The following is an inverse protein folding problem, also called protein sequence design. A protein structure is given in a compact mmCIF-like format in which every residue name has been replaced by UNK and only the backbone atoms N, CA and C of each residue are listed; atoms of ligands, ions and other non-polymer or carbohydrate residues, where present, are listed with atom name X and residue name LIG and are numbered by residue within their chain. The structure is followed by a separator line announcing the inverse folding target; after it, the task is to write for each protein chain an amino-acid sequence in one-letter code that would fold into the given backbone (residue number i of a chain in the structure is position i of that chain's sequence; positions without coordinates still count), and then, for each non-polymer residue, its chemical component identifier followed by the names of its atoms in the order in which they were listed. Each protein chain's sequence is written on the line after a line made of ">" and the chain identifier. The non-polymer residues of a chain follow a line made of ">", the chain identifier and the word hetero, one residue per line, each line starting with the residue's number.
data_IF_698715930823
#
_entry.id   IF_698715930823
#
_cell.length_a   1.000
_cell.length_b   1.000
_cell.length_c   1.000
_cell.angle_alpha   90.00
_cell.angle_beta   90.00
_cell.angle_gamma   90.00
#
_symmetry.space_group_name_H-M   'P 1'
#
loop_
_entity.id
_entity.type
_entity.pdbx_description
1 polymer ?
#
# COMPACT_ATOMS: atom_id res chain seq x y z
N UNK A 1 1.75 14.29 2.85
CA UNK A 1 0.49 14.48 1.12
C UNK A 1 -0.38 14.14 1.93
N UNK A 2 -1.99 14.34 1.25
CA UNK A 2 -2.66 13.92 1.94
C UNK A 2 -3.43 12.81 0.70
N UNK A 3 -3.81 11.54 1.46
CA UNK A 3 -4.23 10.02 1.14
C UNK A 3 -5.07 10.74 -0.16
N UNK A 4 -6.26 11.69 -0.12
CA UNK A 4 -6.66 11.47 -1.35
C UNK A 4 -6.08 12.26 -2.32
N UNK A 5 -5.05 12.57 -2.35
CA UNK A 5 -4.06 13.58 -3.67
C UNK A 5 -3.48 12.21 -3.63
N UNK A 6 -2.57 11.34 -3.11
CA UNK A 6 -1.83 10.23 -3.23
C UNK A 6 -2.81 9.05 -3.89
N UNK A 7 -3.91 9.12 -3.66
CA UNK A 7 -5.03 8.07 -4.46
C UNK A 7 -5.15 8.41 -6.30
N UNK A 8 -5.62 9.73 -6.16
CA UNK A 8 -5.75 10.56 -6.89
C UNK A 8 -4.59 10.39 -8.06
N UNK A 9 -2.99 10.72 -7.86
CA UNK A 9 -1.82 10.40 -8.87
C UNK A 9 -2.04 8.92 -9.04
N UNK A 10 -2.13 7.81 -7.82
CA UNK A 10 -2.40 6.70 -8.24
C UNK A 10 -3.19 5.92 -9.72
N UNK A 11 -4.40 6.71 -9.37
CA UNK A 11 -5.31 6.40 -10.28
C UNK A 11 -4.67 7.09 -11.85
N UNK A 12 -4.56 8.09 -11.77
CA UNK A 12 -3.84 8.94 -13.10
C UNK A 12 -2.72 8.15 -13.65
N UNK A 13 -1.91 7.60 -12.91
CA UNK A 13 -0.97 6.71 -13.58
C UNK A 13 -1.37 5.63 -14.07
N UNK A 14 -2.31 4.64 -13.70
CA UNK A 14 -3.18 3.69 -13.99
C UNK A 14 -3.81 3.88 -15.05
N UNK A 15 -4.79 5.11 -15.49
CA UNK A 15 -5.43 5.56 -16.52
C UNK A 15 -4.06 5.89 -17.44
N UNK A 16 -3.35 5.96 -17.10
CA UNK A 16 -2.00 6.18 -18.07
C UNK A 16 -0.96 4.89 -18.96
N UNK A 17 -1.58 3.51 -17.98
CA UNK A 17 -1.15 2.33 -18.56
C UNK A 17 0.19 1.91 -17.74
N UNK A 18 0.35 3.13 -16.63
CA UNK A 18 1.96 3.05 -15.82
C UNK A 18 1.14 1.99 -14.65
N UNK A 19 0.98 0.51 -14.46
CA UNK A 19 0.70 -0.34 -14.20
C UNK A 19 1.66 -1.41 -13.54
N UNK A 20 3.06 -1.17 -14.42
CA UNK A 20 3.88 -2.18 -14.23
C UNK A 20 5.04 -1.21 -14.19
N UNK A 21 6.63 -2.29 -13.43
CA UNK A 21 7.26 -1.53 -13.73
C UNK A 21 8.24 -1.66 -15.36
N UNK A 22 7.98 -2.36 -15.67
CA UNK A 22 7.88 -2.23 -17.53
C UNK A 22 7.65 -0.95 -18.12
N UNK A 23 6.39 -0.88 -17.99
CA UNK A 23 5.61 0.74 -18.27
C UNK A 23 6.31 1.58 -18.08
N UNK A 24 5.94 1.84 -16.55
CA UNK A 24 6.77 3.06 -16.03
C UNK A 24 8.43 2.82 -16.57
N UNK A 25 9.12 2.52 -16.77
CA UNK A 25 10.41 2.66 -17.75
C UNK A 25 10.64 2.82 -19.14
N UNK A 26 9.27 2.64 -19.65
CA UNK A 26 9.62 2.71 -21.03
C UNK A 26 8.46 4.08 -21.42
N UNK A 27 8.11 4.76 -19.94
CA UNK A 27 7.11 6.13 -20.08
C UNK A 27 8.51 7.10 -20.34
N UNK A 28 7.94 8.15 -20.91
CA UNK A 28 8.49 9.03 -21.19
C UNK A 28 8.79 10.33 -20.03
N UNK A 29 9.65 10.62 -19.26
CA UNK A 29 9.88 11.29 -18.11
C UNK A 29 8.66 12.44 -17.94
N UNK A 30 8.53 12.76 -18.91
CA UNK A 30 7.78 14.68 -18.81
C UNK A 30 6.58 13.88 -19.19
N UNK A 31 6.08 12.83 -19.39
CA UNK A 31 4.64 12.26 -19.19
C UNK A 31 4.97 11.90 -17.54
N UNK A 32 5.08 11.65 -16.91
CA UNK A 32 4.68 10.99 -15.90
C UNK A 32 4.99 12.50 -14.47
N UNK A 33 6.01 12.98 -14.91
CA UNK A 33 5.85 14.45 -14.12
C UNK A 33 4.74 14.99 -14.47
N UNK A 34 4.11 15.36 -15.77
CA UNK A 34 2.78 15.99 -15.94
C UNK A 34 1.53 15.29 -15.32
N UNK A 35 1.97 14.28 -15.30
CA UNK A 35 0.79 13.20 -14.27
C UNK A 35 0.59 13.55 -13.00
N UNK A 36 1.68 13.64 -12.11
CA UNK A 36 1.69 13.88 -11.00
C UNK A 36 1.50 15.34 -10.92
N UNK A 37 2.11 16.34 -11.73
CA UNK A 37 1.27 17.73 -11.71
C UNK A 37 -0.58 17.56 -11.94
N UNK A 38 -0.52 17.34 -12.80
CA UNK A 38 -2.10 17.06 -12.93
C UNK A 38 -3.40 16.59 -11.62
N UNK A 39 -2.59 15.58 -10.91
CA UNK A 39 -2.94 15.08 -9.52
C UNK A 39 -2.79 15.88 -8.74
N UNK A 40 -2.35 16.96 -8.61
CA UNK A 40 -2.09 18.12 -7.74
C UNK A 40 -0.83 17.64 -6.75
N UNK A 41 0.29 17.13 -7.29
CA UNK A 41 1.61 16.82 -6.97
C UNK A 41 2.50 18.28 -7.27
N UNK A 42 1.85 18.86 -7.89
CA UNK A 42 2.78 20.36 -8.43
C UNK A 42 4.00 20.57 -7.17
N UNK A 43 4.22 20.71 -6.35
CA UNK A 43 5.45 20.67 -5.45
C UNK A 43 6.52 19.30 -5.59
N UNK A 44 6.14 18.33 -5.61
CA UNK A 44 6.27 17.15 -5.67
C UNK A 44 6.56 15.94 -7.11
N UNK A 45 5.85 17.08 -8.40
CA UNK A 45 5.76 16.08 -9.45
C UNK A 45 7.15 15.22 -9.64
N UNK A 46 8.09 16.66 -10.00
CA UNK A 46 9.64 15.66 -10.55
C UNK A 46 10.02 14.52 -9.13
N UNK A 47 10.39 15.05 -8.11
CA UNK A 47 10.77 13.94 -7.39
C UNK A 47 9.80 12.70 -7.09
N UNK A 48 8.84 12.71 -7.56
CA UNK A 48 7.17 11.90 -7.52
C UNK A 48 7.84 10.88 -8.62
N UNK A 49 7.94 11.50 -9.70
CA UNK A 49 8.23 10.86 -10.80
C UNK A 49 9.71 10.09 -10.56
N UNK A 50 10.62 10.46 -10.46
CA UNK A 50 11.81 9.96 -10.10
C UNK A 50 11.89 9.00 -9.49
N UNK A 51 11.21 9.36 -8.26
CA UNK A 51 11.06 8.02 -7.00
C UNK A 51 10.45 6.93 -7.63
N UNK A 52 9.27 7.12 -8.41
CA UNK A 52 8.44 5.80 -9.03
C UNK A 52 9.90 5.17 -10.64
N UNK A 53 10.37 5.82 -10.97
CA UNK A 53 11.34 5.31 -11.79
C UNK A 53 12.46 4.69 -11.10
N UNK A 54 12.99 5.03 -10.03
CA UNK A 54 13.91 4.58 -9.02
C UNK A 54 13.35 3.43 -8.34
N UNK A 55 12.06 3.00 -8.04
CA UNK A 55 11.22 2.10 -7.25
C UNK A 55 11.42 1.00 -8.81
N UNK A 56 10.96 1.39 -10.00
CA UNK A 56 10.80 0.42 -10.88
C UNK A 56 12.31 -0.05 -11.37
N UNK A 57 12.78 0.40 -11.53
CA UNK A 57 14.44 0.10 -11.78
C UNK A 57 15.04 -1.11 -10.68
N UNK A 58 15.13 -0.89 -9.31
CA UNK A 58 15.11 -1.77 -8.28
C UNK A 58 14.32 -2.97 -8.54
N UNK A 59 12.69 -3.09 -9.01
CA UNK A 59 11.76 -3.94 -9.00
C UNK A 59 12.17 -4.91 -9.99
N UNK A 60 12.76 -4.34 -11.08
CA UNK A 60 13.17 -4.56 -12.51
C UNK A 60 14.87 -5.56 -11.86
N UNK A 61 15.75 -5.01 -11.67
CA UNK A 61 16.93 -5.47 -11.44
C UNK A 61 17.31 -6.67 -10.61
N UNK A 62 16.26 -6.06 -8.92
CA UNK A 62 16.73 -7.23 -8.18
C UNK A 62 16.06 -8.44 -7.86
N UNK A 63 14.45 -7.93 -8.38
CA UNK A 63 13.25 -9.15 -8.33
C UNK A 63 12.57 -9.44 -9.78
N UNK A 64 13.58 -8.81 -10.94
CA UNK A 64 12.81 -9.30 -12.48
C UNK A 64 11.48 -8.90 -12.66
N UNK A 65 11.20 -7.83 -12.53
CA UNK A 65 10.09 -6.81 -12.57
C UNK A 65 8.89 -8.03 -11.65
N UNK A 66 9.08 -8.77 -11.05
CA UNK A 66 8.10 -9.16 -9.92
C UNK A 66 8.24 -9.31 -8.40
N UNK A 67 7.47 -8.69 -8.15
CA UNK A 67 7.67 -8.15 -6.53
C UNK A 67 7.64 -9.76 -5.97
N UNK A 68 6.36 -10.52 -6.25
CA UNK A 68 6.08 -11.84 -5.62
C UNK A 68 7.71 -12.64 -5.29
N UNK A 69 8.61 -12.34 -5.72
CA UNK A 69 10.03 -12.84 -5.36
C UNK A 69 10.71 -12.10 -4.52
N UNK A 70 9.74 -11.26 -3.67
CA UNK A 70 10.48 -10.84 -2.21
C UNK A 70 9.27 -11.70 -1.25
N UNK A 71 8.33 -12.67 -1.48
CA UNK A 71 7.37 -13.60 -0.93
C UNK A 71 8.29 -14.98 -1.24
N UNK A 72 8.85 -15.56 -1.41
CA UNK A 72 9.53 -16.08 -1.74
C UNK A 72 10.55 -16.68 -0.36
N UNK A 73 10.59 -17.67 0.14
CA UNK A 73 10.90 -17.93 1.42
C UNK A 73 11.02 -16.85 2.55
N UNK A 74 10.18 -16.11 3.04
CA UNK A 74 10.59 -15.07 3.94
C UNK A 74 9.59 -15.38 4.66
N UNK A 75 9.99 -14.29 6.02
CA UNK A 75 8.85 -13.70 7.28
C UNK A 75 8.31 -12.60 6.83
N UNK A 76 7.10 -12.19 8.34
CA UNK A 76 7.01 -10.93 7.36
C UNK A 76 8.43 -9.71 8.05
N UNK A 77 9.03 -9.97 8.67
CA UNK A 77 9.90 -9.24 9.52
C UNK A 77 10.92 -8.61 8.11
N UNK A 78 11.49 -9.87 7.50
CA UNK A 78 12.41 -9.82 5.98
C UNK A 78 11.71 -9.33 5.41
N UNK A 79 10.20 -9.38 4.51
CA UNK A 79 9.65 -8.89 3.90
C UNK A 79 9.32 -7.51 4.08
N UNK A 80 9.11 -7.01 5.44
CA UNK A 80 9.26 -5.64 5.79
C UNK A 80 10.87 -4.65 5.46
N UNK A 81 11.29 -5.73 6.26
CA UNK A 81 12.90 -5.30 5.60
C UNK A 81 13.15 -5.10 4.48
N UNK A 82 12.72 -5.66 3.55
CA UNK A 82 13.27 -5.58 1.71
C UNK A 82 12.54 -4.45 1.45
N UNK A 83 10.96 -4.46 2.21
CA UNK A 83 10.15 -3.19 0.98
C UNK A 83 11.19 -2.37 1.34
N UNK A 84 11.32 -2.20 2.68
CA UNK A 84 12.00 -0.87 3.24
C UNK A 84 13.34 -0.51 2.21
N UNK A 85 13.55 -1.44 1.72
CA UNK A 85 15.23 -0.60 0.56
C UNK A 85 14.67 -0.54 -0.56
N UNK A 86 12.96 0.39 -1.03
CA UNK A 86 12.77 1.03 -1.74
C UNK A 86 12.60 2.28 -1.09
N UNK A 87 13.48 3.23 -2.43
CA UNK A 87 13.31 4.62 -1.88
C UNK A 87 11.86 5.20 -1.42
N UNK A 88 11.60 5.59 -0.38
CA UNK A 88 11.13 6.50 0.27
C UNK A 88 10.14 5.48 0.63
N UNK A 89 10.00 3.99 0.88
CA UNK A 89 9.21 3.56 1.68
C UNK A 89 9.45 3.44 3.03
N UNK A 90 9.22 3.71 3.88
CA UNK A 90 9.50 3.09 5.80
C UNK A 90 8.36 2.59 6.23
N UNK A 91 8.79 2.18 7.77
CA UNK A 91 7.44 1.55 8.18
C UNK A 91 5.98 1.66 8.25
N UNK A 92 5.67 2.32 7.55
CA UNK A 92 4.12 2.62 7.53
C UNK A 92 3.69 2.23 5.74
N UNK A 93 5.00 3.10 5.06
CA UNK A 93 4.91 1.98 3.90
C UNK A 93 4.75 0.63 3.50
N UNK A 94 6.25 0.00 4.22
CA UNK A 94 6.37 -1.50 4.37
C UNK A 94 4.48 -2.29 5.12
N UNK A 95 3.79 -1.47 5.74
CA UNK A 95 2.92 -1.87 6.79
C UNK A 95 1.86 -2.08 5.56
N UNK A 96 1.77 -0.74 4.87
CA UNK A 96 0.37 -0.74 4.12
C UNK A 96 0.43 -1.61 3.18
N UNK A 97 1.71 -1.87 2.48
CA UNK A 97 1.91 -3.17 1.43
C UNK A 97 1.32 -4.24 1.95
N UNK A 98 2.28 -4.77 3.25
CA UNK A 98 1.76 -5.79 3.79
C UNK A 98 0.15 -6.36 3.85
N UNK A 99 -0.34 -4.79 4.46
CA UNK A 99 -1.97 -5.05 4.37
C UNK A 99 -2.98 -5.39 3.23
N UNK A 100 -2.38 -4.60 2.35
CA UNK A 100 -3.03 -4.61 1.09
C UNK A 100 -2.86 -6.47 0.27
N UNK A 101 -1.57 -6.87 0.45
CA UNK A 101 -0.98 -7.80 -0.64
C UNK A 101 -1.24 -8.91 -0.10
N UNK A 102 -2.28 -9.17 1.20
CA UNK A 102 -2.30 -10.82 1.39
C UNK A 102 -3.92 -11.48 0.88
N UNK A 103 -3.77 -10.54 0.08
CA UNK A 103 -4.66 -11.76 -1.12
C UNK A 103 -3.68 -12.54 -2.42
N UNK A 104 -2.51 -11.89 -2.87
CA UNK A 104 -1.58 -12.25 -3.35
C UNK A 104 -0.50 -12.89 -2.66
N UNK A 105 -0.40 -12.67 -1.39
CA UNK A 105 0.65 -13.22 -0.36
C UNK A 105 0.20 -13.58 0.82
N UNK A 106 -1.14 -14.86 0.34
CA UNK A 106 -1.84 -15.65 1.55
C UNK A 106 -1.11 -16.08 2.81
N UNK A 107 0.52 -16.42 2.90
CA UNK A 107 1.30 -16.60 4.16
C UNK A 107 1.89 -15.91 5.04
N UNK A 108 1.15 -14.18 4.46
CA UNK A 108 0.89 -12.79 5.25
C UNK A 108 -0.43 -12.44 5.96
N UNK A 109 -1.05 -13.80 5.68
CA UNK A 109 -2.32 -13.39 6.47
C UNK A 109 -2.51 -14.47 8.23
N UNK A 110 -2.85 -14.00 9.01
CA UNK A 110 -3.22 -12.16 9.35
C UNK A 110 -2.34 -11.19 9.40
N UNK A 111 -2.72 -10.26 8.78
CA UNK A 111 -1.70 -9.05 8.80
C UNK A 111 -2.41 -8.10 9.18
N UNK A 112 -2.57 -7.37 10.31
CA UNK A 112 -3.15 -5.76 10.81
C UNK A 112 -2.26 -4.88 11.25
N UNK A 113 -2.10 -4.05 10.66
CA UNK A 113 -1.12 -2.96 11.32
C UNK A 113 -2.09 -2.17 12.20
N UNK A 114 -0.93 -1.18 13.23
CA UNK A 114 -1.41 -0.80 14.56
C UNK A 114 -2.67 -0.17 14.47
N UNK A 115 -2.54 0.66 13.50
CA UNK A 115 -3.88 1.41 12.73
C UNK A 115 -5.32 0.92 12.85
N UNK A 116 -5.11 -0.33 11.91
CA UNK A 116 -6.54 -1.70 12.10
C UNK A 116 -6.43 -1.54 13.10
N UNK A 117 -5.55 -2.38 14.16
CA UNK A 117 -6.01 -2.92 15.69
C UNK A 117 -6.79 -2.09 16.99
N UNK A 118 -6.26 -1.06 16.54
CA UNK A 118 -6.83 0.44 17.01
C UNK A 118 -8.00 0.15 16.98
N UNK A 119 -8.06 0.62 15.28
CA UNK A 119 -9.69 1.07 14.87
C UNK A 119 -10.62 0.01 15.35
N UNK A 120 -10.39 -1.57 15.34
CA UNK A 120 -11.00 -2.30 15.82
C UNK A 120 -11.42 -2.57 17.66
N UNK A 121 -10.52 -2.01 18.11
CA UNK A 121 -10.84 -1.35 19.51
C UNK A 121 -11.44 -0.59 19.65
N UNK A 122 -11.53 0.50 18.68
CA UNK A 122 -12.82 1.68 19.30
C UNK A 122 -13.92 1.38 19.10
N UNK A 123 -14.38 -0.05 17.97
CA UNK A 123 -15.61 -0.67 17.64
C UNK A 123 -15.82 -1.87 18.33
N UNK A 124 -15.28 -2.12 19.57
CA UNK A 124 -15.78 -3.35 19.96
C UNK A 124 -15.49 -4.72 19.59
N UNK A 125 -14.36 -4.51 18.50
CA UNK A 125 -13.99 -5.83 17.67
C UNK A 125 -12.83 -5.82 18.68
N UNK A 126 -12.41 -7.64 18.71
CA UNK A 126 -11.20 -8.05 18.78
C UNK A 126 -9.94 -6.97 18.30
N UNK A 127 -8.65 -6.72 18.92
CA UNK A 127 -7.31 -6.00 18.69
C UNK A 127 -6.30 -6.98 18.17
N UNK A 128 -6.60 -8.24 18.84
CA UNK A 128 -5.45 -9.31 18.32
C UNK A 128 -5.56 -9.86 16.89
N UNK A 129 -4.52 -9.50 16.00
CA UNK A 129 -4.73 -9.80 14.42
C UNK A 129 -5.23 -11.18 14.26
N UNK A 130 -5.12 -12.68 15.29
CA UNK A 130 -5.50 -14.05 15.08
C UNK A 130 -7.04 -14.26 14.79
N UNK A 131 -7.50 -13.19 15.87
CA UNK A 131 -8.56 -13.06 16.48
C UNK A 131 -9.55 -12.33 14.94
N UNK A 132 -8.97 -11.09 15.02
CA UNK A 132 -9.39 -10.51 13.50
C UNK A 132 -9.57 -10.98 12.98
N UNK A 133 -8.35 -11.70 12.49
CA UNK A 133 -8.68 -12.61 11.52
C UNK A 133 -9.60 -13.90 10.94
N UNK A 134 -9.91 -14.62 12.07
CA UNK A 134 -11.05 -15.31 12.02
C UNK A 134 -12.37 -14.92 11.94
N UNK A 135 -12.84 -13.48 12.26
CA UNK A 135 -13.81 -12.80 11.77
C UNK A 135 -13.68 -12.88 10.12
N UNK A 136 -13.07 -12.99 9.23
CA UNK A 136 -13.03 -12.49 8.43
C UNK A 136 -11.69 -13.30 7.12
N UNK A 137 -12.18 -14.72 7.27
CA UNK A 137 -10.98 -15.92 7.27
C UNK A 137 -10.59 -15.73 5.75
N UNK A 138 -11.19 -15.66 5.14
CA UNK A 138 -11.30 -15.64 3.22
C UNK A 138 -11.17 -13.59 3.07
N UNK A 139 -11.43 -13.09 3.64
CA UNK A 139 -11.67 -11.36 3.64
C UNK A 139 -10.82 -10.31 4.32
N UNK A 140 -9.52 -11.17 4.26
CA UNK A 140 -8.12 -10.10 5.55
C UNK A 140 -7.93 -8.85 5.17
N UNK A 141 -7.42 -8.55 4.23
CA UNK A 141 -7.27 -8.07 3.88
C UNK A 141 -8.12 -6.58 3.05
N UNK A 142 -9.39 -6.92 3.75
CA UNK A 142 -10.43 -6.26 2.89
C UNK A 142 -10.69 -5.63 4.22
N UNK A 143 -11.10 -6.00 5.35
CA UNK A 143 -11.39 -6.24 6.57
C UNK A 143 -10.26 -5.07 7.50
N UNK A 144 -8.70 -5.86 7.07
CA UNK A 144 -7.39 -4.82 7.51
C UNK A 144 -7.75 -3.25 6.99
N UNK A 145 -8.24 -3.01 5.79
CA UNK A 145 -8.66 -1.74 5.15
C UNK A 145 -10.14 -1.24 5.09
N UNK A 146 -11.15 -1.84 5.76
CA UNK A 146 -11.89 -1.39 6.19
C UNK A 146 -11.35 -0.98 7.60
N UNK A 147 -11.70 -1.55 8.49
CA UNK A 147 -10.62 -1.05 9.59
C UNK A 147 -9.90 0.48 10.02
N UNK A 148 -9.02 0.52 8.63
CA UNK A 148 -8.03 1.92 8.52
C UNK A 148 -8.93 2.84 8.05
N UNK A 149 -10.26 2.63 7.06
CA UNK A 149 -11.07 3.76 6.90
C UNK A 149 -12.01 4.18 7.75
N UNK A 150 -12.46 3.28 8.40
CA UNK A 150 -13.18 3.82 9.82
C UNK A 150 -12.20 4.43 10.94
N UNK A 151 -11.17 4.06 10.72
CA UNK A 151 -9.71 4.53 11.58
C UNK A 151 -10.08 6.32 11.39
N UNK A 152 -10.13 6.79 9.98
CA UNK A 152 -10.27 8.42 9.00
C UNK A 152 -11.85 8.68 9.46
N UNK A 153 -12.79 7.95 9.26
CA UNK A 153 -14.28 8.29 9.49
C UNK A 153 -14.95 8.35 11.07
N UNK A 154 -15.02 9.40 11.45
CA UNK A 154 -15.94 9.70 12.71
C UNK A 154 -17.56 9.19 12.81
N UNK A 155 -18.09 9.48 11.55
CA UNK A 155 -19.33 9.40 11.29
C UNK A 155 -19.95 7.80 11.16
N UNK A 156 -18.51 6.77 10.36
CA UNK A 156 -18.59 5.80 10.02
C UNK A 156 -18.67 4.92 11.33
N UNK A 157 -17.82 5.71 12.15
CA UNK A 157 -17.55 5.19 13.13
C UNK A 157 -18.55 5.03 14.20
N UNK A 158 -19.36 6.44 15.12
CA UNK A 158 -20.45 6.23 15.33
C UNK A 158 -21.26 5.41 15.37
N UNK A 159 -21.40 5.43 13.77
CA UNK A 159 -22.59 4.47 13.29
C UNK A 159 -22.66 2.91 13.59
N UNK A 160 -21.20 2.29 13.90
CA UNK A 160 -20.87 0.97 13.84
C UNK A 160 -20.51 1.21 15.63
N UNK A 161 -20.98 1.51 16.25
CA UNK A 161 -20.70 1.38 17.81
C UNK A 161 -22.33 1.82 18.80
N UNK A 162 -23.59 2.28 17.97
CA UNK A 162 -24.76 2.86 17.80
C UNK A 162 -25.13 1.49 18.19
#
# INVERSE_FOLDING_TARGET
>A
IDATIAMRAARELFGAGLKSPKAVLAADRRTVIRIFGQAHYVRYDESSATRLADIAVAVRDNYGGDLRRIAADTDIDTAKRLLKQFKGIGDTGAGIFLREVQDVWTWVRPYFDQRATAAARRIGLPADPAALGALAPRSTAKLAAALVRVSFDDDMRAALVA
#
